data_IF_336439641213
#
_entry.id   IF_336439641213
#
_cell.length_a   1.000
_cell.length_b   1.000
_cell.length_c   1.000
_cell.angle_alpha   90.00
_cell.angle_beta   90.00
_cell.angle_gamma   90.00
#
_symmetry.space_group_name_H-M   'P 1'
#
loop_
_entity.id
_entity.type
_entity.pdbx_description
1 polymer ?
2 non-polymer ?
3 non-polymer ?
4 water ?
#
# COMPACT_ATOMS: atom_id res chain seq x y z
N UNK A 1 -12.73 -14.38 -11.38
CA UNK A 1 -11.46 -14.33 -10.60
C UNK A 1 -11.87 -14.13 -9.13
N UNK A 2 -10.91 -14.39 -8.24
CA UNK A 2 -11.17 -14.22 -6.80
C UNK A 2 -9.98 -13.44 -6.21
N UNK A 3 -10.22 -12.67 -5.16
CA UNK A 3 -9.07 -11.92 -4.59
C UNK A 3 -9.44 -11.76 -3.10
N UNK A 4 -8.41 -12.05 -2.26
CA UNK A 4 -8.55 -11.84 -0.84
C UNK A 4 -8.60 -10.31 -0.55
N UNK A 5 -9.53 -9.89 0.29
CA UNK A 5 -9.58 -8.50 0.83
C UNK A 5 -8.21 -8.04 1.35
N UNK A 6 -7.85 -6.76 1.04
CA UNK A 6 -6.55 -6.31 1.46
C UNK A 6 -5.42 -6.67 0.55
N UNK A 7 -5.67 -7.29 -0.61
CA UNK A 7 -4.64 -7.61 -1.57
C UNK A 7 -4.84 -6.88 -2.93
N UNK A 8 -3.73 -6.75 -3.66
CA UNK A 8 -3.74 -6.26 -5.00
C UNK A 8 -3.65 -7.41 -5.99
N UNK A 9 -4.19 -7.15 -7.20
CA UNK A 9 -4.16 -8.14 -8.34
C UNK A 9 -3.66 -7.37 -9.57
N UNK A 10 -2.74 -7.95 -10.32
CA UNK A 10 -2.31 -7.38 -11.58
C UNK A 10 -3.15 -7.99 -12.71
N UNK A 11 -4.03 -7.21 -13.25
CA UNK A 11 -4.93 -7.63 -14.31
C UNK A 11 -4.20 -7.51 -15.64
N UNK A 12 -4.31 -8.51 -16.51
CA UNK A 12 -3.63 -8.40 -17.77
C UNK A 12 -4.69 -8.31 -18.90
N UNK A 13 -4.49 -7.42 -19.85
CA UNK A 13 -5.50 -7.09 -20.88
C UNK A 13 -4.79 -6.97 -22.22
N UNK A 14 -5.52 -7.26 -23.32
CA UNK A 14 -4.95 -6.97 -24.62
C UNK A 14 -4.75 -5.47 -24.81
N UNK A 15 -3.64 -5.05 -25.37
CA UNK A 15 -3.33 -3.70 -25.70
C UNK A 15 -4.07 -3.17 -26.87
N UNK A 16 -4.19 -4.03 -27.92
CA UNK A 16 -4.73 -3.45 -29.19
C UNK A 16 -6.13 -2.95 -29.09
N UNK A 17 -6.32 -1.70 -29.58
CA UNK A 17 -7.62 -1.07 -29.54
C UNK A 17 -8.29 -0.81 -28.22
N UNK A 18 -7.47 -0.90 -27.14
CA UNK A 18 -7.96 -0.67 -25.81
C UNK A 18 -8.17 0.88 -25.65
N UNK A 19 -9.26 1.20 -25.03
CA UNK A 19 -9.63 2.62 -24.71
C UNK A 19 -9.63 2.90 -23.24
N UNK A 20 -10.28 2.12 -22.38
CA UNK A 20 -10.43 2.49 -20.94
C UNK A 20 -10.88 1.36 -20.10
N UNK A 21 -10.43 1.30 -18.85
CA UNK A 21 -10.80 0.30 -17.92
C UNK A 21 -11.53 1.00 -16.79
N UNK A 22 -12.73 0.58 -16.50
CA UNK A 22 -13.65 1.23 -15.56
C UNK A 22 -14.18 0.34 -14.53
N UNK A 23 -14.32 0.92 -13.32
CA UNK A 23 -15.06 0.28 -12.19
C UNK A 23 -16.21 1.19 -11.91
N UNK A 24 -17.41 0.84 -12.38
CA UNK A 24 -18.51 1.87 -12.47
C UNK A 24 -18.02 3.11 -13.16
N UNK A 25 -18.10 4.29 -12.59
CA UNK A 25 -17.60 5.45 -13.33
C UNK A 25 -16.16 5.87 -12.99
N UNK A 26 -15.45 5.06 -12.24
CA UNK A 26 -14.06 5.33 -11.90
C UNK A 26 -13.10 4.72 -12.94
N UNK A 27 -12.15 5.50 -13.43
CA UNK A 27 -11.18 5.01 -14.42
C UNK A 27 -10.03 4.36 -13.70
N UNK A 28 -9.51 3.23 -14.17
CA UNK A 28 -8.39 2.57 -13.58
C UNK A 28 -7.29 2.68 -14.58
N UNK A 29 -6.13 3.25 -14.21
CA UNK A 29 -5.00 3.39 -15.16
C UNK A 29 -4.36 2.06 -15.58
N UNK A 30 -3.68 2.17 -16.70
CA UNK A 30 -2.98 1.03 -17.23
C UNK A 30 -1.52 1.35 -17.47
N UNK A 31 -0.71 0.31 -17.62
CA UNK A 31 0.71 0.40 -17.92
C UNK A 31 1.18 -0.81 -18.74
N UNK A 32 2.35 -0.67 -19.36
CA UNK A 32 2.83 -1.71 -20.28
C UNK A 32 3.21 -3.01 -19.55
N UNK A 33 2.80 -4.12 -20.14
CA UNK A 33 3.43 -5.44 -19.72
C UNK A 33 4.83 -5.46 -20.18
N UNK A 34 5.81 -5.67 -19.27
CA UNK A 34 7.24 -5.50 -19.63
C UNK A 34 7.76 -6.60 -20.53
N UNK A 35 7.07 -7.70 -20.54
CA UNK A 35 7.55 -8.87 -21.35
C UNK A 35 6.75 -9.09 -22.63
N UNK A 36 5.44 -8.94 -22.54
CA UNK A 36 4.49 -9.29 -23.65
C UNK A 36 4.00 -7.99 -24.25
N UNK A 37 4.60 -7.57 -25.33
CA UNK A 37 4.17 -6.32 -26.08
C UNK A 37 2.73 -6.23 -26.57
N UNK A 38 1.98 -7.32 -26.58
CA UNK A 38 0.61 -7.27 -26.94
C UNK A 38 -0.33 -7.06 -25.71
N UNK A 39 0.29 -6.89 -24.51
CA UNK A 39 -0.54 -6.82 -23.30
C UNK A 39 -0.28 -5.49 -22.54
N UNK A 40 -1.29 -5.11 -21.76
CA UNK A 40 -1.12 -4.05 -20.74
C UNK A 40 -1.56 -4.65 -19.41
N UNK A 41 -1.32 -3.89 -18.30
CA UNK A 41 -1.53 -4.33 -16.95
C UNK A 41 -2.26 -3.18 -16.22
N UNK A 42 -3.09 -3.56 -15.26
CA UNK A 42 -3.70 -2.65 -14.29
C UNK A 42 -3.63 -3.29 -12.91
N UNK A 43 -3.53 -2.42 -11.88
CA UNK A 43 -3.64 -2.91 -10.50
C UNK A 43 -5.00 -2.67 -9.96
N UNK A 44 -5.62 -3.74 -9.48
CA UNK A 44 -6.87 -3.64 -8.81
C UNK A 44 -6.74 -4.16 -7.38
N UNK A 45 -7.16 -3.33 -6.41
CA UNK A 45 -7.01 -3.74 -5.01
C UNK A 45 -8.29 -3.69 -4.33
N UNK A 46 -8.50 -4.61 -3.38
CA UNK A 46 -9.68 -4.55 -2.51
C UNK A 46 -9.26 -4.00 -1.11
N UNK A 47 -10.05 -3.14 -0.54
CA UNK A 47 -9.78 -2.68 0.83
C UNK A 47 -10.01 -3.83 1.81
N UNK A 48 -9.24 -3.82 2.89
CA UNK A 48 -9.38 -4.77 3.95
C UNK A 48 -10.77 -4.62 4.62
N UNK A 49 -11.15 -3.40 4.98
CA UNK A 49 -12.40 -3.13 5.65
C UNK A 49 -13.51 -2.78 4.66
N UNK A 50 -14.66 -3.44 4.86
CA UNK A 50 -15.88 -3.12 4.09
C UNK A 50 -15.66 -3.24 2.60
N UNK A 51 -15.01 -4.30 2.18
CA UNK A 51 -14.90 -4.47 0.70
C UNK A 51 -16.29 -4.88 0.14
N UNK A 52 -16.51 -4.65 -1.15
CA UNK A 52 -17.73 -5.25 -1.78
C UNK A 52 -17.61 -6.71 -1.85
N UNK A 53 -18.74 -7.44 -1.90
CA UNK A 53 -18.63 -8.88 -2.03
C UNK A 53 -18.16 -9.28 -3.46
N UNK A 54 -18.54 -8.46 -4.42
CA UNK A 54 -18.17 -8.70 -5.83
C UNK A 54 -17.90 -7.41 -6.58
N UNK A 55 -17.00 -7.49 -7.55
CA UNK A 55 -16.66 -6.34 -8.39
C UNK A 55 -16.76 -6.75 -9.88
N UNK A 56 -17.30 -5.84 -10.67
CA UNK A 56 -17.24 -5.98 -12.11
C UNK A 56 -16.52 -4.80 -12.73
N UNK A 57 -15.42 -5.07 -13.42
CA UNK A 57 -14.63 -4.06 -14.15
C UNK A 57 -15.02 -4.24 -15.60
N UNK A 58 -14.97 -3.17 -16.34
CA UNK A 58 -15.13 -3.27 -17.81
C UNK A 58 -14.01 -2.61 -18.59
N UNK A 59 -13.39 -3.40 -19.47
CA UNK A 59 -12.41 -2.92 -20.37
C UNK A 59 -13.10 -2.54 -21.69
N UNK A 60 -13.12 -1.24 -22.03
CA UNK A 60 -13.73 -0.76 -23.27
C UNK A 60 -12.69 -0.71 -24.35
N UNK A 61 -12.99 -1.38 -25.50
CA UNK A 61 -12.19 -1.36 -26.67
C UNK A 61 -12.97 -0.61 -27.78
N UNK A 62 -12.28 -0.35 -28.86
CA UNK A 62 -12.89 0.33 -29.99
C UNK A 62 -14.05 -0.52 -30.64
N UNK A 63 -13.97 -1.85 -30.47
CA UNK A 63 -14.79 -2.86 -31.20
C UNK A 63 -15.75 -3.63 -30.25
N UNK A 64 -15.49 -3.57 -28.96
CA UNK A 64 -16.24 -4.41 -28.02
C UNK A 64 -15.89 -3.99 -26.54
N UNK A 65 -16.57 -4.60 -25.61
CA UNK A 65 -16.20 -4.48 -24.15
C UNK A 65 -15.95 -5.84 -23.58
N UNK A 66 -15.05 -5.91 -22.61
CA UNK A 66 -14.70 -7.13 -21.85
C UNK A 66 -15.05 -6.94 -20.37
N UNK A 67 -15.96 -7.73 -19.83
CA UNK A 67 -16.24 -7.76 -18.38
C UNK A 67 -15.27 -8.63 -17.65
N UNK A 68 -14.85 -8.19 -16.44
CA UNK A 68 -13.96 -8.93 -15.59
C UNK A 68 -14.68 -8.95 -14.23
N UNK A 69 -14.87 -10.17 -13.70
CA UNK A 69 -15.59 -10.35 -12.42
C UNK A 69 -14.64 -10.82 -11.36
N UNK A 70 -14.67 -10.13 -10.20
CA UNK A 70 -13.76 -10.50 -9.10
C UNK A 70 -14.60 -10.67 -7.79
N UNK A 71 -14.50 -11.90 -7.25
CA UNK A 71 -15.16 -12.26 -5.99
C UNK A 71 -14.19 -11.97 -4.83
N UNK A 72 -14.71 -11.28 -3.86
CA UNK A 72 -13.90 -10.97 -2.64
C UNK A 72 -13.82 -12.19 -1.79
N UNK A 73 -12.63 -12.62 -1.42
CA UNK A 73 -12.47 -13.68 -0.40
C UNK A 73 -12.06 -13.09 0.95
N UNK A 74 -12.38 -13.80 2.03
CA UNK A 74 -12.11 -13.29 3.40
C UNK A 74 -10.70 -13.57 3.76
N UNK A 75 -10.09 -14.58 3.14
CA UNK A 75 -8.79 -15.02 3.49
C UNK A 75 -8.76 -15.69 4.89
N UNK A 76 -7.58 -15.80 5.42
CA UNK A 76 -7.31 -16.47 6.72
C UNK A 76 -6.47 -15.65 7.61
N UNK A 77 -6.83 -14.38 7.75
CA UNK A 77 -6.13 -13.47 8.61
C UNK A 77 -6.31 -13.82 10.09
N UNK A 78 -5.32 -13.48 10.89
CA UNK A 78 -5.44 -13.57 12.37
C UNK A 78 -6.45 -12.52 12.85
N UNK A 79 -7.33 -12.84 13.79
CA UNK A 79 -8.32 -11.94 14.25
C UNK A 79 -8.55 -12.22 15.75
N UNK A 80 -8.84 -11.18 16.49
CA UNK A 80 -9.26 -11.30 17.90
C UNK A 80 -10.49 -10.42 18.16
N UNK A 81 -11.28 -10.90 19.11
CA UNK A 81 -12.52 -10.28 19.50
C UNK A 81 -12.21 -9.05 20.34
N UNK A 82 -12.92 -7.96 20.10
CA UNK A 82 -12.86 -6.80 20.97
C UNK A 82 -13.93 -7.00 22.04
N UNK A 83 -13.53 -6.68 23.27
CA UNK A 83 -14.40 -6.75 24.42
C UNK A 83 -15.33 -5.52 24.49
N UNK A 84 -14.79 -4.35 24.12
CA UNK A 84 -15.56 -3.11 24.14
C UNK A 84 -15.76 -2.64 22.70
N UNK A 85 -16.98 -2.23 22.36
CA UNK A 85 -17.26 -1.69 21.02
C UNK A 85 -16.35 -0.48 20.61
N UNK A 86 -15.90 -0.51 19.34
CA UNK A 86 -15.08 0.62 18.81
C UNK A 86 -15.96 1.84 18.51
N UNK A 87 -16.39 2.47 19.59
CA UNK A 87 -17.26 3.65 19.50
C UNK A 87 -16.42 4.89 19.22
N UNK A 88 -17.06 6.03 18.99
CA UNK A 88 -16.38 7.31 18.88
C UNK A 88 -15.44 7.43 20.06
N UNK A 89 -14.16 7.77 19.82
CA UNK A 89 -13.24 8.16 20.93
C UNK A 89 -13.09 9.67 20.92
N UNK A 90 -12.50 10.20 21.97
CA UNK A 90 -12.54 11.65 22.16
C UNK A 90 -11.15 12.22 22.34
N UNK A 91 -10.38 12.32 21.26
CA UNK A 91 -9.04 12.92 21.46
C UNK A 91 -9.10 14.42 21.74
N UNK A 92 -8.01 14.98 22.29
CA UNK A 92 -7.87 16.40 22.41
C UNK A 92 -8.05 17.08 21.00
N UNK A 93 -8.65 18.25 20.94
CA UNK A 93 -8.87 18.95 19.67
C UNK A 93 -7.59 19.12 18.90
N UNK A 94 -6.50 19.46 19.58
CA UNK A 94 -5.24 19.60 18.93
C UNK A 94 -4.80 18.37 18.13
N UNK A 95 -5.11 17.19 18.69
CA UNK A 95 -4.78 15.97 18.05
C UNK A 95 -5.76 15.70 16.88
N UNK A 96 -7.05 15.92 17.11
CA UNK A 96 -8.05 15.80 16.00
C UNK A 96 -7.57 16.64 14.82
N UNK A 97 -7.16 17.87 15.07
CA UNK A 97 -6.72 18.77 14.00
C UNK A 97 -5.51 18.27 13.26
N UNK A 98 -4.56 17.76 13.99
CA UNK A 98 -3.36 17.26 13.37
C UNK A 98 -3.68 16.06 12.43
N UNK A 99 -4.45 15.10 12.95
CA UNK A 99 -4.91 13.94 12.23
C UNK A 99 -5.59 14.34 10.95
N UNK A 100 -6.50 15.30 11.04
CA UNK A 100 -7.27 15.73 9.88
C UNK A 100 -6.38 16.38 8.83
N UNK A 101 -5.43 17.18 9.27
CA UNK A 101 -4.50 17.84 8.39
C UNK A 101 -3.62 16.84 7.63
N UNK A 102 -3.04 15.90 8.40
CA UNK A 102 -2.17 14.91 7.82
C UNK A 102 -2.92 13.95 6.85
N UNK A 103 -4.17 13.69 7.14
CA UNK A 103 -5.03 12.84 6.26
C UNK A 103 -5.26 13.56 4.97
N UNK A 104 -5.63 14.85 5.04
CA UNK A 104 -5.77 15.63 3.81
C UNK A 104 -4.51 15.68 2.98
N UNK A 105 -3.36 15.90 3.64
CA UNK A 105 -2.09 15.91 2.97
C UNK A 105 -1.79 14.56 2.25
N UNK A 106 -1.93 13.49 3.00
CA UNK A 106 -1.64 12.17 2.42
C UNK A 106 -2.65 11.87 1.28
N UNK A 107 -3.92 12.19 1.44
CA UNK A 107 -4.90 11.87 0.39
C UNK A 107 -4.52 12.54 -0.89
N UNK A 108 -4.07 13.78 -0.78
CA UNK A 108 -3.57 14.53 -1.92
C UNK A 108 -2.38 13.92 -2.62
N UNK A 109 -1.37 13.51 -1.84
CA UNK A 109 -0.21 12.88 -2.37
C UNK A 109 -0.50 11.58 -3.07
N UNK A 110 -1.38 10.75 -2.51
CA UNK A 110 -1.70 9.52 -3.10
C UNK A 110 -2.58 9.66 -4.35
N UNK A 111 -3.18 10.83 -4.49
CA UNK A 111 -3.93 11.19 -5.70
C UNK A 111 -3.12 11.68 -6.86
N UNK A 112 -1.88 12.08 -6.69
CA UNK A 112 -1.07 12.66 -7.78
C UNK A 112 -0.36 11.49 -8.56
N UNK A 113 -1.06 10.93 -9.55
CA UNK A 113 -0.65 9.64 -10.14
C UNK A 113 0.54 9.85 -11.08
N UNK A 114 1.65 9.04 -10.98
CA UNK A 114 2.76 9.16 -11.81
C UNK A 114 2.70 8.07 -12.95
N UNK A 115 2.50 8.49 -14.18
CA UNK A 115 2.20 7.50 -15.23
C UNK A 115 3.41 6.89 -15.88
N UNK A 116 4.51 6.65 -15.16
CA UNK A 116 5.66 6.01 -15.65
C UNK A 116 6.33 5.23 -14.48
N UNK A 117 7.19 4.31 -14.82
CA UNK A 117 7.88 3.54 -13.77
C UNK A 117 8.99 4.41 -13.19
N UNK A 118 8.99 4.56 -11.88
CA UNK A 118 10.15 5.15 -11.18
C UNK A 118 11.02 4.10 -10.45
N UNK A 119 10.54 2.88 -10.38
CA UNK A 119 11.26 1.70 -9.91
C UNK A 119 12.28 1.13 -10.90
N UNK A 120 13.10 0.24 -10.42
CA UNK A 120 14.19 -0.39 -11.17
C UNK A 120 14.21 -1.83 -10.86
N UNK A 121 13.44 -2.62 -11.58
CA UNK A 121 13.33 -3.99 -11.33
C UNK A 121 12.56 -4.35 -10.07
N UNK A 122 12.91 -5.49 -9.51
CA UNK A 122 12.21 -6.10 -8.37
C UNK A 122 12.36 -5.22 -7.09
N UNK A 123 11.32 -5.27 -6.26
CA UNK A 123 11.44 -4.78 -4.89
C UNK A 123 12.33 -5.68 -4.07
N UNK A 124 13.08 -5.05 -3.16
CA UNK A 124 13.89 -5.72 -2.12
C UNK A 124 13.27 -5.40 -0.80
N UNK A 125 13.44 -6.27 0.19
CA UNK A 125 12.92 -5.91 1.51
C UNK A 125 13.76 -4.73 2.05
N UNK A 126 13.16 -3.91 2.93
CA UNK A 126 13.90 -2.74 3.38
C UNK A 126 15.00 -2.95 4.47
N UNK A 127 15.01 -4.14 5.04
CA UNK A 127 16.11 -4.54 5.93
C UNK A 127 16.01 -6.07 5.97
N UNK A 128 17.14 -6.69 6.30
CA UNK A 128 17.22 -8.13 6.21
C UNK A 128 16.85 -8.80 7.47
N UNK A 129 15.72 -8.47 7.98
CA UNK A 129 15.19 -9.02 9.18
C UNK A 129 14.01 -9.90 8.97
N UNK A 130 13.17 -10.05 9.98
CA UNK A 130 12.02 -10.96 9.97
C UNK A 130 10.77 -10.34 10.44
N UNK A 131 9.64 -10.81 10.01
CA UNK A 131 8.36 -10.24 10.44
C UNK A 131 7.94 -10.58 11.85
N UNK A 132 7.61 -9.61 12.68
CA UNK A 132 7.11 -9.85 14.01
C UNK A 132 5.64 -9.59 14.13
N UNK A 133 4.98 -8.85 13.23
CA UNK A 133 3.58 -8.65 13.26
C UNK A 133 3.07 -8.53 11.83
N UNK A 134 2.34 -9.53 11.34
CA UNK A 134 1.91 -9.56 9.94
C UNK A 134 0.84 -8.57 9.55
N UNK A 135 0.75 -8.26 8.25
CA UNK A 135 -0.39 -7.49 7.73
C UNK A 135 -1.71 -8.18 7.98
N UNK A 136 -2.71 -7.44 8.30
CA UNK A 136 -4.09 -7.87 8.27
C UNK A 136 -4.57 -8.52 9.54
N UNK A 137 -3.74 -8.53 10.60
CA UNK A 137 -4.27 -8.94 11.91
C UNK A 137 -5.37 -8.00 12.26
N UNK A 138 -6.49 -8.51 12.72
CA UNK A 138 -7.65 -7.67 12.85
C UNK A 138 -8.20 -7.77 14.28
N UNK A 139 -9.01 -6.80 14.62
CA UNK A 139 -9.82 -6.77 15.84
C UNK A 139 -11.24 -6.62 15.44
N UNK A 140 -12.11 -7.54 15.94
CA UNK A 140 -13.48 -7.51 15.47
C UNK A 140 -14.43 -7.25 16.65
N UNK A 141 -15.52 -6.60 16.35
CA UNK A 141 -16.62 -6.44 17.33
C UNK A 141 -17.89 -6.92 16.64
N UNK A 142 -18.48 -7.96 17.22
CA UNK A 142 -19.68 -8.56 16.66
C UNK A 142 -19.42 -9.08 15.26
N UNK A 143 -18.25 -9.71 15.11
CA UNK A 143 -17.75 -10.29 13.83
C UNK A 143 -17.59 -9.32 12.64
N UNK A 144 -17.54 -8.02 12.91
CA UNK A 144 -17.30 -7.06 11.88
C UNK A 144 -15.89 -6.50 12.22
N UNK A 145 -15.08 -6.23 11.22
CA UNK A 145 -13.74 -5.66 11.44
C UNK A 145 -13.83 -4.21 11.95
N UNK A 146 -13.27 -3.95 13.14
CA UNK A 146 -13.11 -2.66 13.70
C UNK A 146 -11.79 -1.99 13.34
N UNK A 147 -10.72 -2.78 13.34
CA UNK A 147 -9.43 -2.23 12.98
C UNK A 147 -8.53 -3.36 12.51
N UNK A 148 -7.48 -3.00 11.76
CA UNK A 148 -6.55 -3.99 11.27
C UNK A 148 -5.18 -3.45 11.10
N UNK A 149 -4.19 -4.30 11.05
CA UNK A 149 -2.80 -3.88 10.83
C UNK A 149 -2.60 -3.61 9.39
N UNK A 150 -2.30 -2.36 9.03
CA UNK A 150 -2.26 -1.94 7.62
C UNK A 150 -0.94 -2.07 6.94
N UNK A 151 0.06 -2.68 7.59
CA UNK A 151 1.32 -2.98 7.03
C UNK A 151 1.96 -4.13 7.76
N UNK A 152 3.22 -4.33 7.58
CA UNK A 152 3.90 -5.48 8.25
C UNK A 152 5.06 -4.96 9.03
N UNK A 153 5.28 -5.48 10.23
CA UNK A 153 6.39 -5.04 11.04
C UNK A 153 7.57 -6.00 11.05
N UNK A 154 8.75 -5.43 10.86
CA UNK A 154 10.02 -6.16 10.85
C UNK A 154 10.73 -5.98 12.17
N UNK A 155 11.32 -6.97 12.71
CA UNK A 155 12.14 -6.78 13.93
C UNK A 155 13.30 -5.87 13.67
N UNK A 156 13.45 -4.85 14.54
CA UNK A 156 14.55 -3.96 14.44
C UNK A 156 14.80 -3.28 15.80
N UNK A 157 16.00 -3.37 16.26
CA UNK A 157 16.46 -2.54 17.39
C UNK A 157 16.48 -1.10 16.93
N UNK A 158 16.26 -0.15 17.84
CA UNK A 158 16.46 1.24 17.45
C UNK A 158 17.79 1.50 16.85
N UNK A 159 17.80 2.25 15.74
CA UNK A 159 18.96 2.59 15.06
C UNK A 159 19.44 1.65 13.99
N UNK A 160 18.55 0.80 13.48
CA UNK A 160 18.88 -0.12 12.41
C UNK A 160 18.71 0.55 11.05
N UNK A 161 19.69 0.49 10.19
CA UNK A 161 19.59 1.17 8.85
C UNK A 161 18.46 0.56 8.02
N UNK A 162 17.67 1.48 7.46
CA UNK A 162 16.56 1.11 6.55
C UNK A 162 16.82 1.62 5.18
N UNK A 163 16.56 0.75 4.19
CA UNK A 163 16.92 1.00 2.84
C UNK A 163 15.66 0.98 1.96
N UNK A 164 15.63 1.88 0.93
CA UNK A 164 14.48 1.90 0.03
C UNK A 164 14.29 0.56 -0.65
N UNK A 165 13.04 0.14 -0.63
CA UNK A 165 12.63 -1.16 -1.23
C UNK A 165 12.67 -1.14 -2.72
N UNK A 166 12.58 0.06 -3.32
CA UNK A 166 12.83 0.20 -4.76
C UNK A 166 13.14 1.65 -5.03
N UNK A 167 13.55 1.97 -6.25
CA UNK A 167 13.75 3.35 -6.58
C UNK A 167 12.47 4.15 -6.71
N UNK A 168 12.53 5.46 -6.49
CA UNK A 168 11.39 6.32 -6.59
C UNK A 168 11.65 7.75 -6.18
N UNK A 169 10.60 8.46 -5.91
CA UNK A 169 10.70 9.81 -5.43
C UNK A 169 10.03 9.95 -4.07
N UNK A 170 10.76 10.61 -3.14
CA UNK A 170 10.24 10.80 -1.78
C UNK A 170 9.15 11.77 -1.70
N UNK A 171 7.98 11.45 -1.19
CA UNK A 171 6.81 12.30 -1.15
C UNK A 171 6.53 12.83 0.25
N UNK A 172 6.90 12.02 1.26
CA UNK A 172 6.70 12.31 2.70
C UNK A 172 7.97 11.99 3.43
N UNK A 173 8.44 12.90 4.36
CA UNK A 173 9.65 12.72 5.04
C UNK A 173 9.62 13.56 6.36
N UNK A 174 8.70 13.26 7.21
CA UNK A 174 8.45 14.01 8.45
C UNK A 174 7.79 13.22 9.49
N UNK A 175 7.65 13.83 10.68
CA UNK A 175 6.89 13.22 11.73
C UNK A 175 5.43 13.35 11.64
N UNK A 176 4.66 12.30 11.74
CA UNK A 176 3.23 12.29 11.67
C UNK A 176 2.57 11.63 12.82
N UNK A 177 1.33 11.91 13.11
CA UNK A 177 0.68 11.31 14.26
C UNK A 177 0.58 9.81 14.19
N UNK A 178 0.01 9.30 13.15
CA UNK A 178 -0.04 7.74 13.39
C UNK A 178 1.31 7.04 13.25
N UNK A 179 2.05 7.53 12.33
CA UNK A 179 3.21 6.89 11.83
C UNK A 179 4.52 7.28 12.48
N UNK A 180 4.58 8.26 13.38
CA UNK A 180 5.86 8.74 13.79
C UNK A 180 6.64 9.27 12.64
N UNK A 181 7.95 9.28 12.76
CA UNK A 181 8.83 9.73 11.73
C UNK A 181 8.65 8.80 10.51
N UNK A 182 8.23 9.36 9.41
CA UNK A 182 7.87 8.53 8.25
C UNK A 182 8.36 8.97 6.93
N UNK A 183 8.62 7.99 6.05
CA UNK A 183 9.05 8.22 4.71
C UNK A 183 8.05 7.48 3.81
N UNK A 184 7.64 8.12 2.75
CA UNK A 184 6.75 7.53 1.73
C UNK A 184 7.42 7.79 0.42
N UNK A 185 7.59 6.76 -0.40
CA UNK A 185 8.24 6.83 -1.71
C UNK A 185 7.20 6.49 -2.79
N UNK A 186 7.11 7.37 -3.77
CA UNK A 186 6.36 7.07 -5.08
C UNK A 186 7.21 6.27 -6.04
N UNK A 187 6.74 5.10 -6.45
CA UNK A 187 7.46 4.22 -7.36
C UNK A 187 6.89 4.30 -8.83
N UNK A 188 5.87 5.13 -9.02
CA UNK A 188 5.11 5.19 -10.28
C UNK A 188 3.95 4.23 -10.24
N UNK A 189 3.01 4.52 -11.14
CA UNK A 189 1.87 3.67 -11.33
C UNK A 189 1.00 3.54 -10.08
N UNK A 190 0.98 4.55 -9.22
CA UNK A 190 0.18 4.54 -8.05
C UNK A 190 0.66 3.60 -6.95
N UNK A 191 1.93 3.21 -7.03
CA UNK A 191 2.54 2.28 -6.06
C UNK A 191 3.44 3.09 -5.09
N UNK A 192 3.15 3.02 -3.79
CA UNK A 192 3.91 3.81 -2.80
C UNK A 192 4.38 2.85 -1.73
N UNK A 193 5.61 2.98 -1.32
CA UNK A 193 6.12 2.26 -0.14
C UNK A 193 6.25 3.22 1.03
N UNK A 194 6.07 2.68 2.25
CA UNK A 194 5.91 3.42 3.49
C UNK A 194 6.83 2.84 4.55
N UNK A 195 7.52 3.74 5.34
CA UNK A 195 8.53 3.26 6.30
C UNK A 195 8.26 4.10 7.52
N UNK A 196 7.68 3.49 8.59
CA UNK A 196 7.15 4.25 9.70
C UNK A 196 8.00 4.00 10.98
N UNK A 197 7.83 4.92 11.94
CA UNK A 197 8.40 4.85 13.29
C UNK A 197 9.88 5.02 13.41
N UNK A 198 10.50 5.66 12.43
CA UNK A 198 11.88 5.88 12.29
C UNK A 198 12.41 6.70 13.49
N UNK A 199 13.64 6.44 13.84
CA UNK A 199 14.33 7.35 14.76
C UNK A 199 15.02 8.47 14.04
N UNK A 200 15.39 8.30 12.80
CA UNK A 200 16.12 9.33 12.00
C UNK A 200 15.68 9.25 10.55
N UNK A 201 15.38 10.40 9.98
CA UNK A 201 15.04 10.51 8.52
C UNK A 201 16.22 11.01 7.76
N UNK A 202 16.67 10.31 6.72
CA UNK A 202 17.86 10.65 6.01
C UNK A 202 17.58 11.19 4.59
N UNK A 203 16.34 11.40 4.25
CA UNK A 203 16.00 11.94 2.92
C UNK A 203 15.08 13.17 3.09
N UNK A 204 14.85 13.89 1.98
CA UNK A 204 13.92 14.95 1.96
C UNK A 204 12.88 14.84 0.84
N UNK A 205 11.79 15.50 1.04
CA UNK A 205 10.70 15.55 0.08
C UNK A 205 11.22 15.96 -1.28
N UNK A 206 10.81 15.24 -2.32
CA UNK A 206 11.32 15.51 -3.68
C UNK A 206 12.56 14.86 -4.16
N UNK A 207 13.30 14.20 -3.29
CA UNK A 207 14.53 13.56 -3.57
C UNK A 207 14.30 12.30 -4.40
N UNK A 208 15.14 12.06 -5.41
CA UNK A 208 15.16 10.77 -6.17
C UNK A 208 15.96 9.80 -5.34
N UNK A 209 15.47 8.59 -5.07
CA UNK A 209 16.15 7.61 -4.22
C UNK A 209 16.29 6.33 -5.08
N UNK A 210 17.42 5.66 -4.99
CA UNK A 210 17.69 4.42 -5.66
C UNK A 210 17.33 3.22 -4.75
N UNK A 211 16.92 2.12 -5.34
CA UNK A 211 16.74 0.85 -4.64
C UNK A 211 17.94 0.59 -3.79
N UNK A 212 17.74 0.27 -2.51
CA UNK A 212 18.84 -0.04 -1.66
C UNK A 212 19.59 1.11 -1.03
N UNK A 213 19.22 2.33 -1.32
CA UNK A 213 19.79 3.48 -0.72
C UNK A 213 19.22 3.69 0.67
N UNK A 214 20.05 4.20 1.60
CA UNK A 214 19.58 4.49 2.97
C UNK A 214 18.54 5.59 3.03
N UNK A 215 17.45 5.35 3.72
CA UNK A 215 16.45 6.33 3.92
C UNK A 215 16.31 6.82 5.36
N UNK A 216 16.86 6.06 6.30
CA UNK A 216 16.68 6.42 7.69
C UNK A 216 17.19 5.33 8.59
N UNK A 217 16.95 5.54 9.85
CA UNK A 217 17.23 4.53 10.93
C UNK A 217 15.93 4.24 11.59
N UNK A 218 15.73 2.98 11.87
CA UNK A 218 14.57 2.46 12.52
C UNK A 218 14.40 3.02 13.94
N UNK A 219 13.22 3.10 14.42
CA UNK A 219 13.02 3.50 15.81
C UNK A 219 11.77 2.98 16.44
N UNK A 220 11.20 3.81 17.34
CA UNK A 220 9.96 3.58 17.95
C UNK A 220 9.07 4.76 17.95
N UNK A 221 9.34 5.72 17.08
CA UNK A 221 8.56 6.96 17.14
C UNK A 221 7.10 6.68 16.82
N UNK A 222 6.22 7.13 17.67
CA UNK A 222 4.78 7.00 17.44
C UNK A 222 4.26 5.65 17.67
N UNK A 223 5.05 4.78 18.31
CA UNK A 223 4.74 3.39 18.51
C UNK A 223 4.52 3.08 20.03
N UNK A 224 3.43 2.43 20.30
CA UNK A 224 3.16 2.01 21.66
C UNK A 224 3.93 0.80 22.03
N UNK A 225 4.10 -0.11 21.08
CA UNK A 225 4.76 -1.43 21.43
C UNK A 225 6.25 -1.62 21.30
N UNK A 226 7.03 -0.61 21.24
CA UNK A 226 8.48 -0.97 21.28
C UNK A 226 9.02 -0.87 19.86
N UNK A 227 10.32 -0.85 19.72
CA UNK A 227 10.93 -0.48 18.46
C UNK A 227 10.66 -1.55 17.39
N UNK A 228 10.42 -1.10 16.16
CA UNK A 228 10.26 -2.08 14.99
C UNK A 228 10.11 -1.17 13.75
N UNK A 229 10.30 -1.75 12.55
CA UNK A 229 10.05 -1.02 11.30
C UNK A 229 8.69 -1.43 10.82
N UNK A 230 7.75 -0.51 10.64
CA UNK A 230 6.46 -0.80 10.04
C UNK A 230 6.67 -0.50 8.53
N UNK A 231 6.43 -1.48 7.64
CA UNK A 231 6.56 -1.31 6.24
C UNK A 231 5.17 -1.47 5.60
N UNK A 232 4.77 -0.56 4.69
CA UNK A 232 3.47 -0.59 4.04
C UNK A 232 3.67 -0.36 2.51
N UNK A 233 2.68 -0.84 1.80
CA UNK A 233 2.50 -0.56 0.35
C UNK A 233 1.06 -0.13 0.15
N UNK A 234 0.92 1.01 -0.56
CA UNK A 234 -0.35 1.47 -1.07
C UNK A 234 -0.29 1.29 -2.60
N UNK A 235 -1.30 0.63 -3.14
CA UNK A 235 -1.31 0.37 -4.62
C UNK A 235 -2.78 0.18 -4.95
N UNK A 236 -3.14 0.67 -6.13
CA UNK A 236 -4.54 0.65 -6.51
C UNK A 236 -5.44 1.47 -5.57
N UNK A 237 -4.87 2.48 -4.96
CA UNK A 237 -5.55 3.31 -4.02
C UNK A 237 -5.75 2.81 -2.63
N UNK A 238 -5.28 1.60 -2.30
CA UNK A 238 -5.59 1.00 -1.03
C UNK A 238 -4.32 0.49 -0.34
N UNK A 239 -4.31 0.38 1.00
CA UNK A 239 -3.19 -0.36 1.67
C UNK A 239 -3.38 -1.85 1.39
N UNK A 240 -2.35 -2.47 0.89
CA UNK A 240 -2.44 -3.90 0.60
C UNK A 240 -1.33 -4.68 1.29
N UNK A 241 -1.49 -6.00 1.34
CA UNK A 241 -0.49 -6.85 1.97
C UNK A 241 0.85 -6.70 1.30
N UNK A 242 1.84 -6.16 2.00
CA UNK A 242 3.08 -5.76 1.31
C UNK A 242 3.86 -6.91 0.77
N UNK A 243 3.99 -8.01 1.52
CA UNK A 243 4.81 -9.10 0.98
C UNK A 243 4.11 -9.80 -0.19
N UNK A 244 2.79 -9.97 -0.08
CA UNK A 244 1.96 -10.43 -1.18
C UNK A 244 2.13 -9.56 -2.44
N UNK A 245 2.04 -8.25 -2.24
CA UNK A 245 2.29 -7.32 -3.34
C UNK A 245 3.68 -7.44 -3.98
N UNK A 246 4.78 -7.53 -3.19
CA UNK A 246 6.09 -7.62 -3.70
C UNK A 246 6.22 -8.91 -4.53
N UNK A 247 5.70 -9.98 -3.99
CA UNK A 247 5.74 -11.28 -4.70
C UNK A 247 5.11 -11.17 -6.11
N UNK A 248 3.93 -10.58 -6.16
CA UNK A 248 3.17 -10.35 -7.41
C UNK A 248 3.92 -9.45 -8.41
N UNK A 249 4.39 -8.31 -7.90
CA UNK A 249 5.15 -7.36 -8.66
C UNK A 249 6.44 -7.91 -9.23
N UNK A 250 7.19 -8.64 -8.40
CA UNK A 250 8.46 -9.17 -8.77
C UNK A 250 8.27 -10.27 -9.82
N UNK A 251 7.20 -11.00 -9.75
CA UNK A 251 6.90 -12.08 -10.75
C UNK A 251 6.83 -11.44 -12.14
N UNK A 252 6.37 -10.18 -12.22
CA UNK A 252 6.24 -9.50 -13.50
C UNK A 252 7.49 -8.74 -13.85
N UNK A 253 8.13 -8.00 -12.91
CA UNK A 253 9.15 -7.01 -13.24
C UNK A 253 10.55 -7.40 -12.90
N UNK A 254 10.78 -8.53 -12.23
CA UNK A 254 12.12 -8.84 -11.71
C UNK A 254 13.20 -8.96 -12.80
N UNK A 255 12.80 -9.40 -13.99
CA UNK A 255 13.81 -9.48 -15.03
C UNK A 255 13.85 -8.15 -15.84
#
# INVERSE_FOLDING_TARGET
MELIKGQALFLELDKKDFLSLKNNDKNIPTFAHPKNQEKILAIFSLPYKNPPQNTKLIAFYKDKKEEIFIKTLEGNYKSEKLQVENKKIFPPKTIQERIAKELKEANAIYSSYTPKALFNGAFNIPLNSFITSDFGKARTFNEKVASYHSGTDFRAATGTPIYAANSGVVKIAKDRYFAGNSVVIDHGFGIYSQYYHLSKIDVKVGQKIKKGELIGLSGASGRVSGPALHFGILAGGKQVDPLDFVSKFNAIFQL
#
